data_IF_372337228634
#
_entry.id   IF_372337228634
#
_cell.length_a   1.000
_cell.length_b   1.000
_cell.length_c   1.000
_cell.angle_alpha   90.00
_cell.angle_beta   90.00
_cell.angle_gamma   90.00
#
_symmetry.space_group_name_H-M   'P 1'
#
loop_
_entity.id
_entity.type
_entity.pdbx_description
1 polymer ?
#
# COMPACT_ATOMS: atom_id res chain seq x y z
N UNK A 1 40.33 58.50 -26.45
CA UNK A 1 39.88 57.56 -27.38
C UNK A 1 38.28 57.05 -27.13
N UNK A 2 37.05 57.95 -27.07
CA UNK A 2 35.72 57.56 -26.75
C UNK A 2 35.84 56.19 -27.32
N UNK A 3 34.56 54.74 -26.46
CA UNK A 3 33.05 55.20 -26.27
C UNK A 3 33.00 54.07 -25.04
N UNK A 4 32.07 54.36 -24.05
CA UNK A 4 30.13 55.01 -24.02
C UNK A 4 29.34 53.79 -24.27
N UNK A 5 28.87 53.12 -23.68
CA UNK A 5 27.59 53.19 -22.96
C UNK A 5 27.30 51.48 -23.08
N UNK A 6 26.21 51.46 -22.08
CA UNK A 6 25.31 51.07 -21.46
C UNK A 6 25.80 49.35 -20.91
N UNK A 7 25.51 48.82 -19.72
CA UNK A 7 23.81 49.43 -19.41
C UNK A 7 23.76 49.06 -17.62
N UNK A 8 23.98 49.51 -16.41
CA UNK A 8 23.41 50.51 -15.48
C UNK A 8 23.86 49.31 -14.34
N UNK A 9 23.07 50.29 -13.29
CA UNK A 9 24.19 49.90 -11.71
C UNK A 9 22.82 48.98 -11.24
N UNK A 10 22.89 48.74 -10.04
CA UNK A 10 22.57 48.86 -8.40
C UNK A 10 21.40 49.93 -8.36
N UNK A 11 19.68 49.51 -7.78
CA UNK A 11 19.54 49.98 -6.94
C UNK A 11 18.03 49.31 -6.11
N UNK A 12 18.56 49.46 -4.77
CA UNK A 12 18.02 48.86 -3.84
C UNK A 12 16.66 49.47 -3.06
N UNK A 13 15.31 49.14 -2.48
CA UNK A 13 14.64 49.91 -1.65
C UNK A 13 13.09 49.77 -2.59
N UNK A 14 12.35 49.81 -1.68
CA UNK A 14 10.83 50.12 -2.03
C UNK A 14 9.58 48.61 -2.88
N UNK A 15 9.73 48.07 -2.58
CA UNK A 15 8.25 47.45 -2.95
C UNK A 15 8.01 46.29 -1.75
N UNK A 16 8.25 47.00 -0.42
CA UNK A 16 7.94 46.19 0.50
C UNK A 16 6.38 45.93 0.72
N UNK A 17 5.72 44.36 0.82
CA UNK A 17 4.40 44.36 0.41
C UNK A 17 3.44 44.68 -0.13
N UNK A 18 3.33 43.33 -1.24
CA UNK A 18 2.13 42.24 -1.58
C UNK A 18 2.28 41.14 -2.79
N UNK A 19 1.77 39.96 -2.18
CA UNK A 19 1.46 38.77 -3.20
C UNK A 19 3.32 37.92 -3.73
N UNK A 20 2.99 37.42 -3.30
CA UNK A 20 3.22 35.92 -2.46
C UNK A 20 1.79 35.64 -3.38
N UNK A 21 1.91 35.40 -4.54
CA UNK A 21 1.01 34.32 -5.00
C UNK A 21 1.44 33.98 -6.60
N UNK A 22 2.45 32.97 -6.96
CA UNK A 22 2.19 32.61 -8.30
C UNK A 22 3.02 31.21 -7.82
N UNK A 23 2.29 29.85 -7.33
CA UNK A 23 1.60 29.36 -7.99
C UNK A 23 2.00 28.26 -9.52
N UNK A 24 3.02 27.58 -9.05
CA UNK A 24 3.21 26.07 -9.34
C UNK A 24 3.19 25.02 -8.51
N UNK A 25 2.82 24.53 -8.65
CA UNK A 25 2.79 23.01 -8.27
C UNK A 25 2.58 22.62 -6.99
N UNK A 26 1.82 21.98 -6.27
CA UNK A 26 1.65 21.44 -5.18
C UNK A 26 1.65 19.94 -5.94
N UNK A 27 2.40 18.74 -5.64
CA UNK A 27 2.50 17.61 -5.95
C UNK A 27 1.26 17.84 -5.18
N UNK A 28 0.61 16.69 -6.18
CA UNK A 28 -1.11 16.19 -5.70
C UNK A 28 -0.90 15.14 -4.35
N UNK A 29 -1.19 15.50 -3.55
CA UNK A 29 -1.46 14.32 -2.20
C UNK A 29 -2.61 14.15 -2.81
N UNK A 30 -2.29 12.79 -3.08
CA UNK A 30 -3.33 11.25 -3.85
C UNK A 30 -4.08 10.86 -2.34
N UNK A 31 -5.40 11.41 -2.67
CA UNK A 31 -6.40 11.18 -1.39
C UNK A 31 -6.37 9.72 -2.33
N UNK A 32 -6.02 9.09 -1.70
CA UNK A 32 -6.34 7.82 -1.96
C UNK A 32 -7.60 7.16 -1.62
N UNK A 33 -8.79 7.22 -2.09
CA UNK A 33 -9.28 6.33 -2.57
C UNK A 33 -10.58 6.22 -1.45
N UNK A 34 -11.46 6.36 -0.89
CA UNK A 34 -12.53 5.54 -0.93
C UNK A 34 -12.65 4.12 0.45
N UNK A 35 -12.64 4.31 1.52
CA UNK A 35 -12.79 3.05 2.21
C UNK A 35 -13.98 1.66 1.69
N UNK A 36 -13.37 1.30 0.48
CA UNK A 36 -14.61 0.12 -0.01
C UNK A 36 -14.30 -1.09 0.91
N UNK A 37 -15.40 -1.16 1.76
CA UNK A 37 -16.00 -2.42 2.37
C UNK A 37 -15.69 -2.65 1.14
N UNK A 38 -14.97 -4.14 1.00
CA UNK A 38 -15.55 -5.10 -0.09
C UNK A 38 -16.70 -5.78 0.17
N UNK A 39 -17.09 -5.52 -0.97
CA UNK A 39 -18.84 -6.47 -0.52
C UNK A 39 -18.59 -7.94 -0.46
N UNK A 40 -19.21 -8.42 0.34
CA UNK A 40 -18.85 -9.94 0.74
C UNK A 40 -18.87 -11.21 0.10
N UNK A 41 -18.52 -11.32 -0.97
CA UNK A 41 -18.82 -11.62 -2.17
C UNK A 41 -17.75 -12.94 -2.30
N UNK A 42 -17.80 -14.12 -1.50
CA UNK A 42 -16.91 -14.50 -1.78
C UNK A 42 -15.25 -14.79 -1.72
N UNK A 43 -14.43 -14.22 -0.97
CA UNK A 43 -13.37 -13.37 -0.88
C UNK A 43 -12.62 -15.57 -0.85
N UNK A 44 -12.27 -15.49 -1.70
CA UNK A 44 -11.35 -16.48 -2.41
C UNK A 44 -10.15 -16.66 -1.98
N UNK A 45 -9.19 -15.05 -1.82
CA UNK A 45 -8.28 -14.43 -1.96
C UNK A 45 -8.25 -13.18 -0.63
N UNK A 46 -7.46 -13.34 0.17
CA UNK A 46 -6.91 -12.82 0.85
C UNK A 46 -5.60 -11.51 1.12
N UNK A 47 -5.86 -10.39 0.25
CA UNK A 47 -4.12 -9.66 -0.03
C UNK A 47 -4.34 -8.88 1.29
N UNK A 48 -5.00 -8.67 2.09
CA UNK A 48 -5.20 -7.58 3.28
C UNK A 48 -4.27 -8.32 4.42
N UNK A 49 -4.06 -9.57 4.57
CA UNK A 49 -3.46 -10.94 5.98
C UNK A 49 -1.83 -10.58 5.67
N UNK A 50 -1.46 -10.35 4.27
CA UNK A 50 -0.34 -10.32 4.02
C UNK A 50 0.51 -8.91 5.03
N UNK A 51 1.99 -9.67 6.03
CA UNK A 51 2.35 -8.87 6.46
C UNK A 51 1.63 -8.93 8.01
N UNK A 52 0.42 -9.47 8.44
CA UNK A 52 -0.54 -9.88 9.59
C UNK A 52 0.41 -11.14 10.25
N UNK A 53 0.07 -11.35 11.56
CA UNK A 53 0.41 -12.61 12.34
C UNK A 53 -0.48 -13.53 11.77
N UNK A 54 0.30 -14.91 11.94
CA UNK A 54 -0.45 -16.06 11.59
C UNK A 54 -1.34 -16.53 12.31
N UNK A 55 -1.86 -16.15 13.69
CA UNK A 55 -2.74 -16.17 14.34
C UNK A 55 -4.20 -15.31 14.07
N UNK A 56 -3.46 -13.90 14.05
CA UNK A 56 -4.42 -13.00 13.95
C UNK A 56 -5.03 -13.09 12.17
N UNK A 57 -4.05 -13.75 11.05
CA UNK A 57 -4.83 -13.80 9.87
C UNK A 57 -5.97 -14.75 10.48
N UNK A 58 -5.89 -16.16 10.78
CA UNK A 58 -6.36 -17.04 10.80
C UNK A 58 -7.71 -17.10 11.40
N UNK A 59 -7.99 -16.08 12.35
CA UNK A 59 -9.13 -15.38 13.01
C UNK A 59 -10.04 -14.95 12.14
N UNK A 60 -9.40 -13.97 11.18
CA UNK A 60 -10.03 -12.94 10.22
C UNK A 60 -10.28 -14.31 9.18
N UNK A 61 -9.53 -15.24 8.96
CA UNK A 61 -10.77 -16.26 7.34
C UNK A 61 -11.91 -16.90 8.09
N UNK A 62 -11.50 -17.18 9.54
CA UNK A 62 -12.74 -17.88 9.79
C UNK A 62 -13.88 -17.37 10.25
N UNK A 63 -13.55 -15.77 10.62
CA UNK A 63 -14.76 -15.10 10.60
C UNK A 63 -15.22 -15.01 9.12
N UNK A 64 -14.72 -14.71 7.99
CA UNK A 64 -14.83 -14.53 6.54
C UNK A 64 -15.26 -15.96 6.34
N UNK A 65 -15.35 -16.89 6.47
CA UNK A 65 -15.15 -18.55 5.84
C UNK A 65 -15.50 -19.27 6.97
N UNK A 66 -16.24 -19.47 7.68
CA UNK A 66 -16.37 -20.11 8.82
C UNK A 66 -15.76 -22.09 9.07
N UNK A 67 -16.28 -22.07 7.43
CA UNK A 67 -16.07 -23.30 6.99
C UNK A 67 -14.50 -23.61 6.51
N UNK A 68 -13.85 -22.72 6.27
CA UNK A 68 -12.46 -22.66 6.22
C UNK A 68 -11.57 -23.58 7.05
N UNK A 69 -10.75 -24.66 6.37
CA UNK A 69 -9.29 -25.24 6.97
C UNK A 69 -8.20 -24.69 6.94
N UNK A 70 -8.14 -23.61 7.42
CA UNK A 70 -6.72 -22.82 7.72
C UNK A 70 -5.54 -24.07 7.82
N UNK A 71 -4.44 -24.25 6.80
CA UNK A 71 -3.31 -24.78 7.07
C UNK A 71 -1.98 -23.51 7.18
N UNK A 72 -1.46 -23.49 8.40
CA UNK A 72 -0.13 -23.40 8.43
C UNK A 72 0.81 -23.93 8.28
N UNK A 73 1.72 -23.02 7.16
CA UNK A 73 2.99 -23.68 6.36
C UNK A 73 4.00 -22.61 6.36
N UNK A 74 5.00 -22.83 6.63
CA UNK A 74 6.30 -22.57 5.88
C UNK A 74 6.96 -21.88 4.57
N UNK A 75 7.12 -21.03 4.26
CA UNK A 75 7.12 -20.39 2.81
C UNK A 75 7.67 -21.13 2.23
N UNK A 76 8.58 -21.83 2.66
CA UNK A 76 9.72 -22.97 1.46
C UNK A 76 9.43 -24.41 1.75
N UNK A 77 8.26 -24.79 2.26
CA UNK A 77 7.62 -26.21 2.10
C UNK A 77 6.79 -26.44 0.87
N UNK A 78 7.43 -27.51 0.37
CA UNK A 78 6.68 -28.09 -1.05
C UNK A 78 5.48 -28.85 -0.48
N UNK A 79 4.39 -28.40 -0.97
CA UNK A 79 2.89 -28.98 -0.96
C UNK A 79 2.67 -29.70 -2.19
N UNK A 80 1.92 -30.87 -2.08
CA UNK A 80 1.22 -31.18 -3.13
C UNK A 80 -0.23 -30.25 -3.49
N UNK A 81 0.41 -30.86 -5.18
CA UNK A 81 -1.10 -29.70 -6.00
C UNK A 81 -2.19 -29.79 -6.02
N UNK A 82 -2.75 -31.01 -5.13
CA UNK A 82 -4.08 -31.42 -4.76
C UNK A 82 -4.82 -29.80 -4.56
N UNK A 83 -6.01 -29.42 -4.89
CA UNK A 83 -7.15 -28.75 -4.57
C UNK A 83 -7.90 -28.82 -4.35
N UNK A 84 -8.18 -28.39 -3.32
CA UNK A 84 -9.58 -28.35 -2.06
C UNK A 84 -10.14 -27.47 -1.69
N UNK A 85 -11.66 -27.08 -2.06
CA UNK A 85 -12.44 -25.57 -1.91
C UNK A 85 -12.27 -24.96 -0.68
N UNK A 86 -12.36 -26.16 0.12
CA UNK A 86 -12.49 -25.56 1.97
C UNK A 86 -11.42 -25.57 2.68
N UNK A 87 -10.24 -25.72 1.89
CA UNK A 87 -8.66 -25.19 2.80
C UNK A 87 -8.34 -23.93 1.95
N UNK A 88 -7.26 -22.91 3.36
CA UNK A 88 -7.12 -22.22 2.53
C UNK A 88 -5.26 -22.47 3.48
N UNK A 89 -4.37 -22.11 2.45
CA UNK A 89 -2.86 -22.25 2.77
C UNK A 89 -2.39 -20.87 3.22
N UNK A 90 -1.76 -20.85 4.49
CA UNK A 90 -1.40 -19.40 5.11
C UNK A 90 0.30 -20.02 4.75
N UNK A 91 0.74 -18.86 4.34
CA UNK A 91 2.33 -18.77 4.00
C UNK A 91 2.89 -17.86 5.06
N UNK A 92 3.70 -18.53 6.06
CA UNK A 92 4.89 -17.65 6.75
C UNK A 92 6.09 -17.95 7.13
N UNK A 93 6.41 -16.78 7.36
CA UNK A 93 7.88 -16.60 7.69
C UNK A 93 8.44 -16.92 9.06
N UNK A 94 9.84 -17.19 9.40
CA UNK A 94 10.42 -17.56 10.35
C UNK A 94 9.69 -16.63 11.83
N UNK A 95 9.56 -15.24 11.42
CA UNK A 95 8.67 -15.05 11.98
C UNK A 95 7.10 -14.31 12.23
N UNK A 96 6.65 -15.84 12.10
CA UNK A 96 4.96 -16.01 11.60
C UNK A 96 4.24 -14.98 10.98
N UNK A 97 4.97 -14.35 10.26
CA UNK A 97 4.34 -13.44 9.60
C UNK A 97 4.08 -14.15 8.08
N UNK A 98 2.65 -13.71 7.75
CA UNK A 98 2.16 -13.70 6.45
C UNK A 98 3.18 -13.21 5.43
N UNK A 99 3.20 -14.48 4.71
CA UNK A 99 4.40 -13.45 3.17
C UNK A 99 3.62 -13.51 1.88
N UNK A 100 3.03 -14.35 1.74
CA UNK A 100 2.08 -14.47 0.95
C UNK A 100 0.48 -14.86 0.87
N UNK A 101 -0.25 -13.87 -0.05
CA UNK A 101 -2.00 -13.93 0.52
C UNK A 101 -2.61 -15.03 0.31
N UNK A 102 -3.16 -15.52 1.38
CA UNK A 102 -3.95 -16.73 1.84
C UNK A 102 -4.91 -17.11 0.54
N UNK A 103 -4.88 -17.85 -0.12
CA UNK A 103 -6.06 -18.13 -1.01
C UNK A 103 -6.71 -19.71 -0.78
N UNK A 104 -8.01 -20.04 -1.42
CA UNK A 104 -8.37 -21.29 -1.14
C UNK A 104 -7.78 -22.40 -2.11
N UNK A 105 -7.48 -23.36 -1.82
CA UNK A 105 -6.65 -24.32 -2.95
C UNK A 105 -6.17 -25.24 -1.45
#
# INVERSE_FOLDING_TARGET
>A
MLEYTRLFPMCKSIWFLLCLVKFQWPGRRSKIHRVLKPNKQGHTTWPELVGMKAEDAEKKIKEEMSGAMVHVVPQDTFLTMEFRSNRVRLFVDSSQNVVRAPRIG
#
